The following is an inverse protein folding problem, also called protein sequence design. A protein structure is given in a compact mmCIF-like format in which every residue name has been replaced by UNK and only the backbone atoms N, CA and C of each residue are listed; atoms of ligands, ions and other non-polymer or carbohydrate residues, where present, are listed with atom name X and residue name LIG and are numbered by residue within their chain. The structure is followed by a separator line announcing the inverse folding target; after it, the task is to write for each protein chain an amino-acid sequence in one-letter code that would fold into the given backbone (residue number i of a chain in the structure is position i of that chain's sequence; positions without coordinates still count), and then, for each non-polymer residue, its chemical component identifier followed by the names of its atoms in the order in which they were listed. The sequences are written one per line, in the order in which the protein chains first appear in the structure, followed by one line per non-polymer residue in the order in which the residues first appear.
data_IF_259646338125
#
_entry.id   IF_259646338125
#
_cell.length_a   1.000
_cell.length_b   1.000
_cell.length_c   1.000
_cell.angle_alpha   90.00
_cell.angle_beta   90.00
_cell.angle_gamma   90.00
#
_symmetry.space_group_name_H-M   'P 1'
#
loop_
_entity.id
_entity.type
_entity.pdbx_description
1 polymer ?
#
# COMPACT_ATOMS: atom_id res chain seq x y z
N UNK A 1 -2.57 11.63 13.29
CA UNK A 1 -3.50 11.13 12.58
C UNK A 1 -3.91 9.47 13.34
N UNK A 2 -4.85 9.82 13.48
CA UNK A 2 -5.32 8.30 14.02
C UNK A 2 -4.48 6.94 13.42
N UNK A 3 -4.22 6.26 14.27
CA UNK A 3 -3.75 4.73 13.88
C UNK A 3 -4.82 3.99 12.66
N UNK A 4 -6.32 4.12 12.97
CA UNK A 4 -7.01 3.81 12.46
C UNK A 4 -7.20 4.20 11.24
N UNK A 5 -6.91 5.63 10.51
CA UNK A 5 -6.80 5.95 9.65
C UNK A 5 -5.94 5.82 8.39
N UNK A 6 -4.35 5.50 9.46
CA UNK A 6 -3.67 5.14 8.41
C UNK A 6 -3.31 3.67 7.99
N UNK A 7 -4.53 2.80 8.76
CA UNK A 7 -4.78 1.14 8.52
C UNK A 7 -5.90 0.99 7.21
N UNK A 8 -6.88 2.41 7.30
CA UNK A 8 -7.81 1.91 6.29
C UNK A 8 -7.09 2.68 4.97
N UNK A 9 -5.63 3.13 5.11
CA UNK A 9 -5.05 3.60 3.81
C UNK A 9 -4.02 1.76 3.44
N UNK A 10 -4.18 1.00 4.28
CA UNK A 10 -2.87 0.25 4.13
C UNK A 10 -3.34 -1.08 3.06
N UNK A 11 -2.63 -0.95 2.17
CA UNK A 11 -2.74 -2.66 1.08
C UNK A 11 -1.98 -3.57 2.24
N UNK A 12 -2.25 -4.25 2.72
CA UNK A 12 -1.30 -5.23 3.82
C UNK A 12 -0.60 -6.27 3.23
N UNK A 13 0.00 -6.42 2.61
CA UNK A 13 1.34 -7.02 1.66
C UNK A 13 2.19 -7.94 2.51
N UNK A 14 2.11 -9.25 1.33
CA UNK A 14 3.14 -10.70 1.94
C UNK A 14 3.25 -10.63 0.31
N UNK A 15 4.08 -10.64 -0.31
CA UNK A 15 4.76 -10.66 -1.73
C UNK A 15 6.27 -11.46 -2.05
N UNK A 16 6.51 -12.30 -0.49
CA UNK A 16 7.30 -13.69 -0.59
C UNK A 16 7.09 -14.55 -1.78
N UNK A 17 8.46 -14.92 -2.46
CA UNK A 17 7.87 -16.10 -3.15
C UNK A 17 7.67 -17.35 -2.44
N UNK A 18 8.26 -17.90 -1.30
CA UNK A 18 7.60 -18.57 -0.50
C UNK A 18 6.98 -18.38 0.56
N UNK A 19 6.05 -17.80 0.23
CA UNK A 19 5.04 -17.75 1.20
C UNK A 19 4.01 -18.76 0.97
N UNK A 20 3.17 -19.34 1.99
CA UNK A 20 2.47 -20.04 2.50
C UNK A 20 0.91 -19.57 2.44
N UNK A 21 -0.15 -20.30 2.17
CA UNK A 21 -1.18 -20.29 2.14
C UNK A 21 -1.53 -20.02 3.64
N UNK A 22 -1.59 -20.56 4.51
CA UNK A 22 -1.63 -20.20 5.89
C UNK A 22 -1.42 -19.00 6.50
N UNK A 23 0.13 -18.88 6.11
CA UNK A 23 0.66 -17.40 6.37
C UNK A 23 -0.68 -15.93 5.35
N UNK A 24 -1.07 -16.29 3.95
CA UNK A 24 -1.94 -15.65 3.58
C UNK A 24 -3.42 -15.57 3.97
N UNK A 25 -3.73 -16.86 4.82
CA UNK A 25 -4.92 -16.34 5.87
C UNK A 25 -4.63 -15.55 6.93
N UNK A 26 -3.56 -15.95 7.51
CA UNK A 26 -3.47 -15.33 8.65
C UNK A 26 -3.31 -13.95 8.15
N UNK A 27 -2.65 -13.15 7.52
CA UNK A 27 -2.41 -12.11 6.51
C UNK A 27 -4.07 -11.32 6.40
N UNK A 28 -4.76 -11.67 5.71
CA UNK A 28 -6.09 -11.59 5.86
C UNK A 28 -6.89 -11.30 7.23
N UNK A 29 -6.84 -12.44 8.00
CA UNK A 29 -7.44 -12.25 8.95
C UNK A 29 -7.09 -11.02 9.87
N UNK A 30 -5.63 -10.47 9.87
CA UNK A 30 -5.34 -9.33 10.21
C UNK A 30 -6.13 -8.23 9.48
N UNK A 31 -5.92 -8.10 8.48
CA UNK A 31 -6.19 -6.76 7.96
C UNK A 31 -8.03 -6.62 7.47
N UNK A 32 -8.71 -7.76 7.85
CA UNK A 32 -10.09 -8.01 8.30
C UNK A 32 -9.89 -7.14 10.10
N UNK A 33 -9.35 -7.47 10.94
CA UNK A 33 -9.55 -6.85 12.19
C UNK A 33 -9.01 -5.61 12.23
N UNK A 34 -8.12 -5.13 11.52
CA UNK A 34 -7.43 -4.25 11.38
C UNK A 34 -8.10 -2.90 10.26
N UNK A 35 -9.29 -3.36 9.55
CA UNK A 35 -9.69 -2.69 8.80
C UNK A 35 -8.79 -2.05 7.58
N UNK A 36 -8.09 -2.72 6.87
CA UNK A 36 -7.05 -2.56 5.66
C UNK A 36 -7.58 -2.36 4.47
N UNK A 37 -7.41 -1.57 3.67
CA UNK A 37 -8.22 -0.96 1.77
C UNK A 37 -8.70 -2.77 1.49
N UNK A 38 -7.44 -3.34 1.47
CA UNK A 38 -6.95 -4.39 0.58
C UNK A 38 -5.83 -5.35 1.44
N UNK A 39 -5.55 -6.82 0.88
CA UNK A 39 -4.54 -7.37 1.32
C UNK A 39 -3.54 -7.63 -0.32
N UNK A 40 -2.65 -7.23 -0.53
CA UNK A 40 -1.22 -7.51 -1.58
C UNK A 40 -1.06 -8.92 -1.27
N UNK A 41 -0.98 -9.79 -2.31
CA UNK A 41 -0.80 -11.02 -2.47
C UNK A 41 -0.05 -11.65 -3.69
N UNK A 42 0.55 -12.65 -3.92
CA UNK A 42 0.99 -12.97 -4.98
C UNK A 42 -0.19 -14.03 -5.94
N UNK A 43 0.00 -13.76 -7.54
CA UNK A 43 -1.24 -14.06 -7.74
C UNK A 43 -1.87 -15.64 -7.70
N UNK A 44 -1.17 -16.64 -7.71
CA UNK A 44 -1.42 -17.63 -6.87
C UNK A 44 -1.73 -18.00 -6.16
N UNK A 45 -2.25 -16.98 -4.88
CA UNK A 45 -3.07 -17.29 -3.78
C UNK A 45 -4.30 -16.52 -3.58
N UNK A 46 -4.68 -15.75 -5.06
CA UNK A 46 -6.02 -14.80 -5.26
C UNK A 46 -7.15 -15.84 -4.81
N UNK A 47 -7.19 -16.97 -5.93
CA UNK A 47 -8.41 -17.69 -6.10
C UNK A 47 -8.76 -17.94 -4.11
N UNK A 48 -7.44 -18.80 -3.33
CA UNK A 48 -7.87 -19.16 -2.54
C UNK A 48 -8.16 -18.38 -0.70
N UNK A 49 -7.55 -16.79 -1.52
CA UNK A 49 -8.22 -15.91 -0.50
C UNK A 49 -9.40 -15.13 -0.28
N UNK A 50 -9.96 -15.25 -2.33
CA UNK A 50 -10.88 -14.89 -2.36
C UNK A 50 -12.29 -15.59 -1.85
N UNK A 51 -11.94 -16.79 -1.69
CA UNK A 51 -12.88 -17.52 -0.77
C UNK A 51 -12.85 -18.26 0.12
N UNK A 52 -11.40 -17.67 1.14
CA UNK A 52 -11.56 -17.44 1.98
C UNK A 52 -12.32 -16.12 3.02
N UNK A 53 -12.15 -14.88 2.32
CA UNK A 53 -12.39 -13.51 2.55
C UNK A 53 -13.72 -13.32 2.33
N UNK A 54 -14.47 -13.95 0.94
CA UNK A 54 -15.58 -13.78 0.29
C UNK A 54 -16.06 -12.06 0.00
N UNK A 55 -16.65 -11.49 0.29
CA UNK A 55 -17.00 -9.64 0.33
C UNK A 55 -15.90 -9.16 1.53
N UNK A 56 -15.80 -10.09 2.41
CA UNK A 56 -15.23 -9.32 3.64
C UNK A 56 -13.59 -8.01 3.97
N UNK A 57 -13.12 -8.70 2.21
CA UNK A 57 -12.04 -7.93 1.94
C UNK A 57 -11.61 -7.54 0.77
N UNK A 58 -11.08 -6.67 0.61
CA UNK A 58 -10.83 -6.79 -1.18
C UNK A 58 -9.05 -7.18 -1.05
N UNK A 59 -9.20 -8.28 -2.82
CA UNK A 59 -8.01 -8.57 -2.40
C UNK A 59 -7.28 -7.77 -4.03
N UNK A 60 -5.76 -7.75 -3.58
CA UNK A 60 -5.07 -6.58 -4.91
C UNK A 60 -3.91 -8.04 -4.70
N UNK A 61 -4.13 -7.52 -5.94
CA UNK A 61 -2.20 -8.70 -6.72
C UNK A 61 -1.19 -7.86 -7.74
N UNK A 62 0.06 -8.32 -7.74
CA UNK A 62 0.53 -8.29 -8.76
C UNK A 62 0.59 -8.84 -9.91
N UNK A 63 0.97 -8.11 -11.03
CA UNK A 63 0.86 -8.40 -12.06
C UNK A 63 2.53 -7.95 -13.09
N UNK A 64 3.09 -8.96 -13.92
CA UNK A 64 4.33 -8.33 -14.57
C UNK A 64 5.81 -8.48 -13.20
N UNK A 65 5.55 -8.52 -12.65
CA UNK A 65 6.42 -8.16 -10.90
C UNK A 65 7.56 -9.10 -10.95
N UNK A 66 8.64 -8.28 -10.16
CA UNK A 66 8.77 -7.47 -9.73
C UNK A 66 9.19 -6.61 -11.04
N UNK A 67 9.44 -6.97 -12.30
CA UNK A 67 10.82 -6.84 -13.26
C UNK A 67 10.08 -5.89 -14.38
N UNK A 68 8.17 -6.04 -14.55
CA UNK A 68 7.71 -5.60 -15.76
C UNK A 68 8.38 -5.69 -16.94
N UNK A 69 9.19 -6.33 -17.42
CA UNK A 69 9.69 -6.28 -18.49
C UNK A 69 8.76 -7.78 -19.46
N UNK A 70 7.88 -7.74 -19.21
CA UNK A 70 6.97 -9.48 -19.82
C UNK A 70 6.41 -8.74 -21.01
N UNK A 71 6.21 -9.22 -21.81
CA UNK A 71 5.47 -8.87 -23.11
C UNK A 71 4.26 -8.73 -22.37
N UNK A 72 3.99 -7.07 -23.39
CA UNK A 72 2.39 -6.66 -23.01
C UNK A 72 1.07 -7.88 -23.14
N UNK A 73 1.21 -8.96 -23.89
CA UNK A 73 0.06 -10.00 -24.03
C UNK A 73 0.54 -10.88 -22.88
N UNK A 74 1.68 -11.27 -22.36
CA UNK A 74 1.49 -11.92 -20.94
C UNK A 74 1.19 -11.51 -19.80
N UNK A 75 1.74 -10.09 -19.41
CA UNK A 75 0.83 -9.14 -18.53
C UNK A 75 -1.08 -8.68 -18.62
N UNK A 76 -0.98 -8.57 -19.71
CA UNK A 76 -3.07 -9.13 -19.89
C UNK A 76 -3.43 -10.27 -19.65
N UNK A 77 -2.41 -11.05 -20.21
CA UNK A 77 -3.28 -12.42 -19.96
C UNK A 77 -3.20 -12.73 -18.19
N UNK A 78 -1.77 -12.55 -17.47
CA UNK A 78 -1.75 -12.23 -16.07
C UNK A 78 -2.92 -11.39 -14.95
N UNK A 79 -3.03 -10.00 -15.73
CA UNK A 79 -4.30 -9.63 -15.40
C UNK A 79 -5.70 -9.97 -15.39
N UNK A 80 -6.10 -10.36 -16.29
CA UNK A 80 -7.43 -11.21 -16.44
C UNK A 80 -7.91 -12.59 -15.98
N UNK A 81 -6.18 -13.50 -15.24
CA UNK A 81 -6.41 -14.56 -15.12
C UNK A 81 -6.42 -14.10 -13.28
N UNK A 82 -5.91 -12.93 -12.96
CA UNK A 82 -6.13 -12.50 -11.68
C UNK A 82 -7.70 -12.08 -11.33
N UNK A 83 -8.30 -10.86 -12.22
CA UNK A 83 -9.54 -10.75 -12.34
C UNK A 83 -10.62 -12.09 -12.03
N UNK A 84 -10.28 -12.88 -12.80
CA UNK A 84 -11.08 -14.07 -13.16
C UNK A 84 -10.89 -14.70 -12.01
N UNK A 85 -9.94 -15.13 -10.88
CA UNK A 85 -9.55 -16.14 -9.75
C UNK A 85 -10.12 -15.00 -8.82
N UNK A 86 -10.55 -13.57 -8.54
CA UNK A 86 -11.34 -13.03 -7.53
C UNK A 86 -10.52 -11.47 -7.24
N UNK A 87 -9.20 -10.95 -7.86
CA UNK A 87 -9.00 -9.92 -7.05
C UNK A 87 -9.71 -8.74 -8.02
N UNK A 88 -10.06 -7.82 -6.84
CA UNK A 88 -10.68 -6.25 -6.57
C UNK A 88 -9.57 -5.47 -7.22
N UNK A 89 -8.33 -5.86 -7.47
CA UNK A 89 -7.48 -4.11 -7.39
C UNK A 89 -5.68 -5.08 -7.90
N UNK A 90 -5.47 -4.82 -8.83
CA UNK A 90 -4.38 -5.57 -9.82
C UNK A 90 -3.39 -3.89 -10.04
N UNK A 91 -2.30 -4.66 -9.44
CA UNK A 91 -0.95 -3.54 -9.23
C UNK A 91 0.31 -3.99 -10.13
N UNK A 92 0.10 -3.33 -11.86
CA UNK A 92 0.99 -3.76 -12.41
C UNK A 92 2.85 -3.03 -12.75
N UNK A 93 3.90 -3.88 -12.69
CA UNK A 93 4.98 -3.13 -13.19
C UNK A 93 4.96 -2.52 -14.78
N UNK A 94 5.13 -1.31 -15.17
CA UNK A 94 5.90 -0.58 -16.33
C UNK A 94 7.41 -1.71 -16.81
N UNK A 95 7.11 -1.52 -18.21
CA UNK A 95 8.49 -2.03 -18.58
C UNK A 95 9.31 -0.75 -18.72
N UNK A 96 10.35 -0.79 -17.69
CA UNK A 96 11.46 0.21 -17.78
C UNK A 96 12.22 0.07 -18.67
N UNK A 97 12.97 -0.68 -19.20
CA UNK A 97 13.61 -0.59 -20.25
C UNK A 97 12.91 0.44 -21.84
N UNK A 98 11.55 0.05 -21.64
CA UNK A 98 10.63 0.89 -22.84
C UNK A 98 10.94 2.18 -22.60
N UNK A 99 10.91 2.58 -21.20
CA UNK A 99 11.14 3.59 -20.78
C UNK A 99 12.55 4.58 -20.74
N UNK A 100 13.41 3.81 -20.50
CA UNK A 100 15.37 4.20 -20.96
C UNK A 100 15.17 4.33 -22.17
N UNK A 101 14.60 3.11 -23.45
CA UNK A 101 14.62 3.86 -24.70
C UNK A 101 13.69 4.57 -25.17
N UNK A 102 13.39 5.82 -24.54
CA UNK A 102 11.80 6.32 -24.70
C UNK A 102 10.86 6.07 -25.68
N UNK A 103 10.67 5.13 -25.47
CA UNK A 103 9.46 4.01 -26.45
C UNK A 103 7.74 4.47 -25.40
N UNK A 104 7.73 5.89 -25.18
CA UNK A 104 6.95 6.04 -24.52
C UNK A 104 5.45 5.76 -24.93
N UNK A 105 5.12 5.99 -26.30
CA UNK A 105 4.37 5.00 -26.77
C UNK A 105 3.51 4.06 -26.07
N UNK A 106 4.73 2.91 -26.58
CA UNK A 106 4.52 1.52 -25.84
C UNK A 106 4.10 0.88 -24.53
N UNK A 107 4.68 2.06 -24.09
CA UNK A 107 4.53 1.84 -22.15
C UNK A 107 3.08 2.62 -22.03
N UNK A 108 2.37 3.70 -22.89
CA UNK A 108 1.51 3.86 -23.03
C UNK A 108 0.02 2.46 -23.16
N UNK A 109 0.60 1.98 -24.35
CA UNK A 109 -0.16 0.65 -24.92
C UNK A 109 0.26 -0.75 -23.68
N UNK A 110 1.32 -0.76 -23.30
CA UNK A 110 1.22 -1.63 -22.35
C UNK A 110 0.09 -1.45 -21.26
N UNK A 111 0.30 -0.20 -20.30
CA UNK A 111 -0.74 0.13 -19.54
C UNK A 111 -2.70 0.32 -19.99
N UNK A 112 -2.91 0.45 -21.39
CA UNK A 112 -3.77 0.07 -22.28
C UNK A 112 -4.41 -0.78 -22.37
N UNK A 113 -3.36 -1.73 -22.43
CA UNK A 113 -3.83 -3.30 -22.73
C UNK A 113 -4.17 -4.06 -21.16
N UNK A 114 -3.41 -3.67 -20.05
CA UNK A 114 -3.94 -4.47 -18.90
C UNK A 114 -5.40 -3.36 -18.45
N UNK A 115 -4.91 -2.32 -18.91
CA UNK A 115 -6.29 -1.63 -18.30
C UNK A 115 -7.58 -2.28 -19.14
N UNK A 116 -7.49 -2.35 -20.12
CA UNK A 116 -8.76 -3.74 -20.94
C UNK A 116 -8.90 -4.35 -20.30
N UNK A 117 -7.90 -5.59 -19.53
CA UNK A 117 -7.87 -6.60 -19.15
C UNK A 117 -8.52 -6.75 -17.80
N UNK A 118 -8.49 -5.52 -17.07
CA UNK A 118 -8.67 -5.29 -15.70
C UNK A 118 -10.11 -4.25 -15.77
N UNK A 119 -10.96 -4.36 -16.62
CA UNK A 119 -11.97 -3.44 -16.71
C UNK A 119 -13.06 -3.56 -15.52
N UNK A 120 -13.47 -2.57 -14.83
CA UNK A 120 -14.19 -2.79 -13.98
C UNK A 120 -13.15 -2.86 -12.23
N UNK A 121 -12.23 -2.78 -12.59
CA UNK A 121 -11.24 -3.71 -11.38
C UNK A 121 -10.67 -2.07 -11.31
N UNK A 122 -9.65 -2.30 -10.06
CA UNK A 122 -8.78 -0.77 -9.68
C UNK A 122 -7.22 -1.29 -10.40
N UNK A 123 -6.74 -0.43 -11.26
CA UNK A 123 -5.76 -0.55 -11.45
C UNK A 123 -4.53 0.55 -10.95
N UNK A 124 -3.18 -0.18 -10.29
CA UNK A 124 -1.80 1.00 -9.66
C UNK A 124 -1.36 0.34 -10.69
N UNK A 125 -0.54 1.01 -11.29
CA UNK A 125 0.97 0.92 -11.93
C UNK A 125 1.87 1.84 -11.55
N UNK A 126 2.72 0.66 -11.24
CA UNK A 126 4.31 0.52 -10.28
C UNK A 126 5.10 1.38 -11.64
N UNK A 127 5.51 2.75 -10.90
CA UNK A 127 6.64 3.12 -12.04
C UNK A 127 8.47 2.65 -11.45
N UNK A 128 8.54 2.43 -10.40
CA UNK A 128 9.50 1.93 -9.84
C UNK A 128 10.59 3.21 -10.06
N UNK A 129 10.51 4.03 -8.67
CA UNK A 129 10.81 5.63 -9.09
C UNK A 129 12.16 5.92 -8.87
N UNK A 130 13.06 4.79 -7.73
CA UNK A 130 14.15 4.45 -7.78
C UNK A 130 15.18 4.29 -8.92
N UNK A 131 14.49 3.82 -9.98
CA UNK A 131 15.13 3.42 -11.30
C UNK A 131 14.98 4.73 -12.67
N UNK A 132 14.19 5.79 -12.31
CA UNK A 132 13.67 7.09 -13.08
C UNK A 132 14.55 8.23 -12.73
N UNK A 133 14.79 9.13 -13.85
CA UNK A 133 14.98 10.43 -13.66
C UNK A 133 13.53 11.35 -13.11
N UNK A 134 13.92 12.19 -12.85
CA UNK A 134 12.68 13.34 -12.47
C UNK A 134 11.93 13.54 -13.95
N UNK A 135 12.22 13.77 -15.01
CA UNK A 135 11.60 14.16 -16.13
C UNK A 135 11.14 13.00 -16.59
N UNK A 136 11.53 11.44 -16.18
CA UNK A 136 10.68 10.29 -16.44
C UNK A 136 9.84 10.42 -15.72
N UNK A 137 9.72 10.45 -14.14
CA UNK A 137 8.29 10.24 -13.36
C UNK A 137 7.42 11.28 -13.71
N UNK A 138 8.03 12.41 -14.50
CA UNK A 138 6.83 13.46 -14.37
C UNK A 138 6.13 12.87 -15.68
N UNK A 139 6.90 12.74 -16.75
CA UNK A 139 6.23 12.29 -17.88
C UNK A 139 5.44 10.86 -17.56
N UNK A 140 5.70 10.18 -16.85
CA UNK A 140 5.08 8.57 -16.67
C UNK A 140 3.69 9.18 -15.73
N UNK A 141 3.13 9.99 -15.01
CA UNK A 141 2.60 10.46 -14.48
C UNK A 141 1.25 10.94 -15.64
N UNK A 142 1.77 11.91 -16.65
CA UNK A 142 0.63 11.93 -17.34
C UNK A 142 0.33 10.47 -18.40
N UNK A 143 1.10 9.75 -18.76
CA UNK A 143 1.02 8.61 -19.38
C UNK A 143 0.12 7.54 -18.48
N UNK A 144 0.15 7.66 -17.32
CA UNK A 144 -0.67 6.90 -16.32
C UNK A 144 -1.84 7.00 -16.46
N UNK A 145 -2.15 8.67 -16.43
CA UNK A 145 -3.34 9.56 -16.38
C UNK A 145 -4.03 8.92 -17.47
N UNK A 146 -3.44 9.41 -19.07
CA UNK A 146 -4.00 9.29 -20.30
C UNK A 146 -4.45 7.56 -20.35
N UNK A 147 -3.35 6.42 -19.91
CA UNK A 147 -4.36 5.22 -19.90
C UNK A 147 -5.02 4.90 -19.40
N UNK A 148 -5.75 5.65 -18.24
CA UNK A 148 -6.86 5.29 -17.81
C UNK A 148 -6.68 4.28 -16.54
N UNK A 149 -5.48 4.69 -15.64
CA UNK A 149 -5.25 4.17 -14.69
C UNK A 149 -5.64 4.69 -13.42
N UNK A 150 -6.23 3.80 -12.52
CA UNK A 150 -6.86 4.79 -11.07
C UNK A 150 -5.55 5.29 -10.00
N UNK A 151 -4.18 4.86 -10.54
CA UNK A 151 -2.88 4.80 -9.34
C UNK A 151 -1.85 5.30 -10.00
N UNK A 152 -0.78 5.31 -9.49
CA UNK A 152 0.13 5.34 -9.89
C UNK A 152 1.03 5.32 -8.37
N UNK A 153 2.02 4.26 -8.74
CA UNK A 153 2.56 3.91 -7.99
C UNK A 153 4.37 3.76 -7.12
N UNK A 154 4.65 4.27 -6.16
CA UNK A 154 6.33 4.62 -6.54
C UNK A 154 6.71 2.98 -6.52
N UNK A 155 6.87 2.13 -6.09
CA UNK A 155 7.58 1.18 -6.12
C UNK A 155 7.52 -0.24 -6.00
N UNK A 156 7.94 -1.20 -6.39
CA UNK A 156 7.61 -2.72 -5.66
C UNK A 156 8.07 -3.16 -4.49
N UNK A 157 8.94 -2.64 -4.39
CA UNK A 157 9.53 -3.19 -2.59
C UNK A 157 10.96 -4.21 -3.23
N UNK A 158 11.41 -4.97 -4.14
CA UNK A 158 12.18 -5.68 -4.49
C UNK A 158 13.34 -5.03 -5.30
N UNK A 159 13.44 -3.51 -5.62
CA UNK A 159 14.70 -2.71 -6.11
C UNK A 159 15.50 -2.08 -4.82
N UNK A 160 16.49 -1.29 -5.47
CA UNK A 160 17.29 -0.36 -4.63
C UNK A 160 16.72 0.26 -3.25
N UNK A 161 15.66 0.78 -3.91
CA UNK A 161 15.12 1.72 -3.32
C UNK A 161 13.35 1.59 -3.40
N UNK A 162 13.04 2.66 -2.01
CA UNK A 162 11.23 2.70 -1.82
C UNK A 162 10.80 3.83 -2.56
N UNK A 163 9.77 3.89 -1.30
CA UNK A 163 9.00 5.00 -1.60
C UNK A 163 9.92 6.30 -0.70
N UNK A 164 9.96 8.03 -1.04
CA UNK A 164 10.92 8.66 -0.84
C UNK A 164 9.65 9.93 -0.74
N UNK A 165 9.57 10.99 0.09
CA UNK A 165 8.70 11.89 0.83
C UNK A 165 9.06 12.92 -0.82
N UNK A 166 10.13 12.98 -1.26
CA UNK A 166 10.28 13.53 -3.22
C UNK A 166 9.00 13.08 -3.68
N UNK A 167 9.41 11.96 -4.43
CA UNK A 167 8.56 10.81 -5.19
C UNK A 167 6.66 11.28 -4.83
N UNK A 168 6.81 11.04 -3.49
CA UNK A 168 5.45 10.86 -3.10
C UNK A 168 4.79 12.57 -3.64
N UNK A 169 5.50 13.26 -3.24
CA UNK A 169 5.44 14.71 -3.23
C UNK A 169 5.09 15.28 -5.15
N UNK A 170 5.94 14.32 -5.52
CA UNK A 170 6.34 14.72 -6.81
C UNK A 170 4.85 14.15 -8.23
N UNK A 171 4.64 12.74 -7.89
CA UNK A 171 3.83 12.17 -7.84
C UNK A 171 2.36 13.07 -8.15
N UNK A 172 2.25 13.35 -6.75
CA UNK A 172 0.95 13.61 -6.18
C UNK A 172 0.73 15.17 -7.39
N UNK A 173 1.75 16.16 -7.63
CA UNK A 173 2.06 17.09 -8.08
C UNK A 173 1.48 17.29 -9.73
N UNK A 174 2.13 16.52 -9.95
CA UNK A 174 2.56 15.76 -11.54
C UNK A 174 1.16 15.16 -11.78
N UNK A 175 0.47 14.20 -10.99
CA UNK A 175 -0.34 13.24 -11.79
C UNK A 175 -1.49 14.53 -11.79
N UNK A 176 -2.84 13.58 -12.69
CA UNK A 176 -4.01 14.41 -13.37
C UNK A 176 -4.68 13.81 -11.66
N UNK A 177 -5.44 14.82 -11.25
CA UNK A 177 -6.60 14.98 -10.04
C UNK A 177 -6.92 13.60 -10.06
N UNK A 178 -7.74 12.82 -11.09
CA UNK A 178 -8.25 11.12 -11.08
C UNK A 178 -7.22 10.33 -10.69
N UNK A 179 -5.98 10.64 -10.79
CA UNK A 179 -5.57 9.35 -10.33
C UNK A 179 -4.34 9.73 -9.20
N UNK A 180 -4.69 8.89 -8.04
CA UNK A 180 -4.19 8.73 -6.99
C UNK A 180 -3.10 8.27 -6.65
N UNK A 181 -2.66 8.72 -5.90
CA UNK A 181 -0.62 8.07 -5.28
C UNK A 181 -1.08 6.87 -4.39
N UNK A 182 -0.20 6.00 -4.73
CA UNK A 182 0.40 4.72 -3.65
C UNK A 182 1.57 5.18 -3.32
N UNK A 183 2.10 5.19 -1.91
CA UNK A 183 3.44 4.83 -1.46
C UNK A 183 3.63 3.42 -1.04
N UNK A 184 4.73 2.63 -1.47
CA UNK A 184 4.85 1.64 -1.54
C UNK A 184 7.02 1.23 -1.18
N UNK A 185 7.12 0.05 -0.48
CA UNK A 185 7.98 0.11 0.10
C UNK A 185 9.35 1.29 1.05
N UNK A 186 9.64 0.03 1.75
CA UNK A 186 10.44 1.46 2.96
C UNK A 186 9.56 1.63 4.09
N UNK A 187 8.27 1.47 3.95
CA UNK A 187 7.59 2.46 5.06
C UNK A 187 7.21 1.42 6.52
N UNK A 188 8.40 1.85 7.21
CA UNK A 188 9.09 1.81 8.19
C UNK A 188 8.44 1.72 9.91
N UNK A 189 7.43 3.03 9.83
CA UNK A 189 7.43 3.63 11.03
C UNK A 189 5.88 3.92 10.69
N UNK A 190 5.06 4.55 11.72
CA UNK A 190 4.18 5.67 11.90
C UNK A 190 4.21 6.25 11.35
N UNK A 191 5.10 7.11 11.61
CA UNK A 191 5.58 8.27 11.30
C UNK A 191 6.04 8.45 9.18
N UNK A 192 6.31 7.35 9.26
CA UNK A 192 6.45 7.45 7.55
C UNK A 192 5.02 7.31 7.08
N UNK A 193 4.19 6.56 7.59
CA UNK A 193 3.15 6.23 6.72
C UNK A 193 2.18 7.95 7.06
N UNK A 194 2.19 8.57 8.09
CA UNK A 194 1.50 9.88 7.84
C UNK A 194 2.37 10.54 6.99
N UNK A 195 3.22 11.21 6.89
CA UNK A 195 4.11 11.85 5.97
C UNK A 195 3.60 11.39 4.46
N UNK A 196 3.94 10.33 4.39
CA UNK A 196 3.19 9.75 2.69
C UNK A 196 1.95 10.15 2.71
N UNK A 197 0.90 9.69 3.78
CA UNK A 197 -0.64 10.52 3.65
C UNK A 197 -0.82 11.74 3.29
N UNK A 198 0.25 12.91 4.11
CA UNK A 198 0.12 14.17 4.56
C UNK A 198 0.66 14.88 3.00
N UNK A 199 1.78 13.98 2.29
CA UNK A 199 2.16 14.56 1.04
C UNK A 199 1.16 14.00 -0.36
N UNK A 200 -0.06 13.57 0.36
CA UNK A 200 -1.19 13.42 -0.79
C UNK A 200 -0.82 11.76 -1.64
N UNK A 201 -0.32 10.79 -0.72
CA UNK A 201 -0.65 8.80 -0.88
C UNK A 201 -1.73 9.05 -0.45
N UNK A 202 -2.87 8.09 -1.08
CA UNK A 202 -4.01 7.97 -0.53
C UNK A 202 -3.97 6.37 -0.17
N UNK A 203 -2.88 5.49 -0.75
CA UNK A 203 -2.77 4.27 -0.52
C UNK A 203 -1.41 3.91 0.30
N UNK A 204 -1.30 2.78 0.94
CA UNK A 204 0.26 2.58 1.34
C UNK A 204 0.42 0.99 1.58
N UNK A 205 1.61 0.52 0.49
CA UNK A 205 1.96 -0.83 0.34
C UNK A 205 2.57 -1.28 1.17
N UNK A 206 2.28 -1.90 2.49
CA UNK A 206 3.29 -2.10 3.37
C UNK A 206 3.47 -3.09 4.29
N UNK A 207 4.26 -3.91 4.79
CA UNK A 207 4.04 -5.03 5.85
C UNK A 207 3.87 -5.24 7.26
N UNK A 208 4.21 -3.27 7.22
CA UNK A 208 4.80 -3.29 8.53
C UNK A 208 3.78 -2.24 9.93
N UNK A 209 3.19 -1.79 9.21
CA UNK A 209 1.99 -1.21 9.80
C UNK A 209 0.91 -1.82 10.56
N UNK A 210 0.58 -2.82 10.37
CA UNK A 210 -0.34 -3.57 10.35
C UNK A 210 0.32 -4.32 11.75
N UNK A 211 2.12 -4.77 11.42
CA UNK A 211 2.43 -5.43 12.97
C UNK A 211 2.75 -5.05 13.59
N UNK A 212 2.91 -3.17 13.65
CA UNK A 212 2.81 -1.90 14.55
C UNK A 212 1.75 -2.02 15.27
N UNK A 213 0.78 -1.71 14.62
CA UNK A 213 -0.52 -2.19 15.37
C UNK A 213 -0.60 -3.15 16.38
N UNK A 214 -0.12 -4.29 15.90
CA UNK A 214 -0.18 -5.54 16.65
C UNK A 214 0.41 -5.59 18.00
N UNK A 215 1.85 -4.95 17.70
CA UNK A 215 2.86 -4.54 18.94
C UNK A 215 2.01 -3.35 20.20
N UNK A 216 1.43 -2.71 19.46
CA UNK A 216 1.09 -1.61 20.48
C UNK A 216 -0.04 -1.99 21.33
N UNK A 217 -1.13 -3.01 20.81
CA UNK A 217 -2.10 -4.00 21.44
C UNK A 217 -1.73 -4.54 22.42
N UNK A 218 -0.48 -5.19 22.37
CA UNK A 218 0.04 -6.08 23.31
C UNK A 218 0.92 -5.32 24.62
N UNK A 219 0.97 -3.79 24.33
CA UNK A 219 1.45 -3.08 25.40
C UNK A 219 0.53 -3.03 26.66
N UNK A 220 0.84 -2.95 27.79
CA UNK A 220 0.00 -2.74 28.86
C UNK A 220 -0.22 -1.31 28.95
N UNK A 221 -1.52 -0.87 29.11
CA UNK A 221 -2.05 0.40 29.49
C UNK A 221 -1.77 1.02 30.93
N UNK A 222 -0.79 1.74 30.71
CA UNK A 222 -0.40 2.77 32.12
C UNK A 222 -1.51 2.95 32.16
N UNK A 223 -2.09 2.33 33.59
CA UNK A 223 -3.23 3.04 34.31
C UNK A 223 -2.67 4.34 34.70
N UNK A 224 -3.65 5.75 34.58
CA UNK A 224 -3.46 6.33 35.37
C UNK A 224 -2.66 6.33 36.86
N UNK A 225 -1.79 7.13 37.27
CA UNK A 225 -1.45 6.91 38.35
C UNK A 225 -2.31 8.02 39.29
N UNK A 226 -3.47 7.29 40.04
CA UNK A 226 -4.22 8.09 40.84
C UNK A 226 -2.87 8.75 42.29
N UNK A 227 -2.75 10.28 41.80
CA UNK A 227 -2.31 10.59 42.92
C UNK A 227 -3.37 11.02 44.50
N UNK A 228 -2.85 10.01 44.97
CA UNK A 228 -3.61 10.09 46.19
C UNK A 228 -2.96 11.64 47.40
N UNK A 229 -4.00 12.52 46.90
CA UNK A 229 -4.02 13.82 47.82
C UNK A 229 -3.54 13.14 49.14
N UNK A 230 -2.42 13.93 49.87
CA UNK A 230 -2.28 13.59 51.38
C UNK A 230 -3.23 14.91 51.80
N UNK A 231 -4.03 13.80 52.89
CA UNK A 231 -4.91 14.93 53.98
C UNK A 231 -4.08 15.34 54.88
N UNK A 232 -3.35 16.27 55.00
CA UNK A 232 -2.75 16.85 56.25
C UNK A 232 -3.64 16.74 57.75
N UNK A 233 -3.66 16.03 58.00
CA UNK A 233 -4.24 16.00 59.85
C UNK A 233 -3.74 17.07 60.12
N UNK A 234 -4.18 18.46 60.68
CA UNK A 234 -3.79 19.69 61.86
C UNK A 234 -4.19 18.80 62.86
N UNK A 235 -3.26 18.86 63.81
CA UNK A 235 -3.03 18.44 65.52
C UNK A 235 -3.42 19.95 66.08
N UNK A 236 -5.46 19.20 66.58
CA UNK A 236 -5.53 20.49 67.49
C UNK A 236 -4.96 20.47 68.91
N UNK A 237 -4.59 22.09 69.09
CA UNK A 237 -3.71 22.02 70.44
C UNK A 237 -4.98 22.11 71.24
N UNK A 238 -5.20 21.38 72.56
CA UNK A 238 -5.50 21.66 73.95
C UNK A 238 -5.08 22.76 74.71
N UNK A 239 -6.16 23.79 75.26
CA UNK A 239 -6.04 24.64 76.15
C UNK A 239 -6.67 23.92 77.23
N UNK A 240 -6.24 23.60 78.72
CA UNK A 240 -6.48 23.69 79.81
C UNK A 240 -6.35 25.02 80.37
N UNK A 241 -7.79 25.15 81.15
CA UNK A 241 -8.25 25.47 82.17
C UNK A 241 -9.31 25.83 82.16
#
# INVERSE_FOLDING_TARGET
MELSEILKACDHTLLRVDCSSEEIKTLCDQAIKYHCASVCIPPCHVAGAKRYVGSNLKICTVIGFPNGYMSTVAKAAEARDAVLNGADEIDMVINLSMVKDGCWQNVAEDIKAVRKATAGKILKVIIECCLLTEEEKIRLCAIVGESGADFIKTSTGFSKGGATREDVALLRRFSPETVQVKAAGGIASLQDAEDFLALGATRLGTSRIVKLAIELEKQPKEQPVCEESSCEQSPEQGTEE
#
